data_IF_662898378872
#
_entry.id   IF_662898378872
#
_cell.length_a   1.000
_cell.length_b   1.000
_cell.length_c   1.000
_cell.angle_alpha   90.00
_cell.angle_beta   90.00
_cell.angle_gamma   90.00
#
_symmetry.space_group_name_H-M   'P 1'
#
loop_
_entity.id
_entity.type
_entity.pdbx_description
1 polymer ?
#
# COMPACT_ATOMS: atom_id res chain seq x y z
N UNK A 1 -2.49 12.19 -23.01
CA UNK A 1 -3.06 11.71 -21.64
C UNK A 1 -3.58 12.59 -20.83
N UNK A 2 -5.12 13.21 -20.67
CA UNK A 2 -5.70 14.00 -20.11
C UNK A 2 -5.96 13.86 -18.73
N UNK A 3 -5.54 14.82 -17.83
CA UNK A 3 -5.57 15.45 -16.96
C UNK A 3 -7.10 15.00 -16.42
N UNK A 4 -7.43 13.59 -15.58
CA UNK A 4 -8.20 12.92 -14.79
C UNK A 4 -8.67 14.41 -13.78
N UNK A 5 -9.54 14.58 -13.37
CA UNK A 5 -10.12 15.25 -12.35
C UNK A 5 -9.19 15.22 -10.90
N UNK A 6 -9.21 15.78 -10.28
CA UNK A 6 -8.66 15.16 -9.26
C UNK A 6 -9.22 14.29 -8.14
N UNK A 7 -8.78 13.39 -7.83
CA UNK A 7 -9.17 11.61 -7.38
C UNK A 7 -10.34 12.13 -5.88
N UNK A 8 -11.35 12.24 -6.91
CA UNK A 8 -12.85 12.69 -5.72
C UNK A 8 -13.13 10.85 -5.48
N UNK A 9 -12.40 10.71 -4.86
CA UNK A 9 -12.31 8.87 -4.19
C UNK A 9 -13.32 8.84 -2.58
N UNK A 10 -14.43 8.28 -2.92
CA UNK A 10 -15.12 8.66 -2.35
C UNK A 10 -15.37 7.14 -1.16
N UNK A 11 -15.81 7.58 -0.02
CA UNK A 11 -16.12 6.30 0.71
C UNK A 11 -14.60 5.51 1.40
N UNK A 12 -13.99 5.80 1.00
CA UNK A 12 -12.78 4.59 1.37
C UNK A 12 -12.33 3.87 2.53
N UNK A 13 -12.90 4.99 3.74
CA UNK A 13 -12.75 4.82 5.47
C UNK A 13 -13.28 3.49 5.51
N UNK A 14 -14.81 3.45 4.81
CA UNK A 14 -15.38 2.34 5.17
C UNK A 14 -15.01 1.15 5.04
N UNK A 15 -14.49 0.97 4.47
CA UNK A 15 -13.62 -0.16 3.49
C UNK A 15 -12.33 -0.65 4.04
N UNK A 16 -11.42 0.74 4.73
CA UNK A 16 -10.28 0.55 5.53
C UNK A 16 -10.54 0.54 6.91
N UNK A 17 -11.65 0.57 7.41
CA UNK A 17 -11.99 0.49 8.95
C UNK A 17 -12.41 -1.17 8.51
N UNK A 18 -13.26 -1.69 7.63
CA UNK A 18 -13.91 -3.22 7.69
C UNK A 18 -12.71 -4.01 7.79
N UNK A 19 -11.30 -3.54 6.88
CA UNK A 19 -9.83 -4.11 6.99
C UNK A 19 -8.77 -4.11 8.17
N UNK A 20 -8.90 -2.92 8.74
CA UNK A 20 -8.68 -2.70 9.89
C UNK A 20 -9.01 -3.67 11.30
N UNK A 21 -10.25 -3.98 11.38
CA UNK A 21 -10.67 -4.51 12.30
C UNK A 21 -10.40 -6.36 12.02
N UNK A 22 -10.85 -6.26 11.34
CA UNK A 22 -10.04 -8.12 10.85
C UNK A 22 -8.93 -8.45 10.77
N UNK A 23 -7.94 -7.50 10.74
CA UNK A 23 -6.31 -7.31 11.08
C UNK A 23 -6.46 -7.39 12.71
N UNK A 24 -7.19 -6.78 12.91
CA UNK A 24 -7.39 -6.63 14.70
C UNK A 24 -7.35 -7.95 15.28
N UNK A 25 -8.74 -8.58 15.10
CA UNK A 25 -8.83 -9.80 15.19
C UNK A 25 -7.86 -10.79 14.57
N UNK A 26 -7.35 -10.66 13.93
CA UNK A 26 -5.72 -11.59 13.38
C UNK A 26 -4.72 -11.13 14.65
N UNK A 27 -4.65 -9.96 15.07
CA UNK A 27 -3.62 -9.81 15.64
C UNK A 27 -3.97 -10.56 17.16
N UNK A 28 -5.10 -10.56 17.68
CA UNK A 28 -5.71 -10.89 18.72
C UNK A 28 -5.14 -12.77 19.04
N UNK A 29 -5.43 -13.13 17.92
CA UNK A 29 -5.25 -14.60 17.91
C UNK A 29 -3.97 -15.21 17.67
N UNK A 30 -2.84 -13.95 17.45
CA UNK A 30 -1.45 -14.82 16.94
C UNK A 30 -0.44 -13.32 17.66
N UNK A 31 -0.26 -13.67 18.63
CA UNK A 31 0.93 -12.96 18.86
C UNK A 31 2.02 -12.84 18.21
N UNK A 32 2.53 -13.70 17.81
CA UNK A 32 3.54 -13.96 17.12
C UNK A 32 3.90 -12.39 15.88
N UNK A 33 2.72 -12.63 14.85
CA UNK A 33 2.08 -11.72 13.91
C UNK A 33 1.97 -10.60 14.45
N UNK A 34 1.26 -10.02 16.06
CA UNK A 34 1.23 -8.63 16.41
C UNK A 34 2.15 -8.33 16.32
N UNK A 35 3.66 -9.42 17.38
CA UNK A 35 4.74 -8.35 17.36
C UNK A 35 5.67 -7.96 16.26
N UNK A 36 5.16 -8.58 15.44
CA UNK A 36 5.96 -8.87 14.41
C UNK A 36 5.50 -7.50 13.50
N UNK A 37 4.13 -7.02 13.36
CA UNK A 37 3.16 -6.33 13.09
C UNK A 37 3.47 -4.60 13.71
N UNK A 38 3.77 -4.98 14.90
CA UNK A 38 4.32 -3.68 15.50
C UNK A 38 5.40 -3.38 15.57
N UNK A 39 6.28 -3.93 15.56
CA UNK A 39 7.38 -3.56 14.97
C UNK A 39 7.67 -2.76 13.59
N UNK A 40 7.20 -3.19 12.79
CA UNK A 40 7.01 -3.10 11.64
C UNK A 40 6.50 -1.48 11.36
N UNK A 41 5.15 -1.44 12.33
CA UNK A 41 4.83 -0.11 12.18
C UNK A 41 6.02 0.90 12.62
N UNK A 42 6.31 0.62 13.98
CA UNK A 42 7.41 1.55 14.65
C UNK A 42 8.08 2.06 13.87
N UNK A 43 8.98 0.94 12.96
CA UNK A 43 10.01 1.27 12.37
C UNK A 43 9.87 2.39 11.12
N UNK A 44 8.56 1.78 10.53
CA UNK A 44 7.91 2.63 9.61
C UNK A 44 7.62 4.29 9.93
N UNK A 45 7.17 4.33 11.01
CA UNK A 45 7.27 5.78 12.12
C UNK A 45 8.74 6.26 12.03
N UNK A 46 9.79 5.70 13.08
CA UNK A 46 11.03 6.21 13.30
C UNK A 46 11.84 6.27 11.88
N UNK A 47 11.67 5.60 11.39
CA UNK A 47 12.15 6.05 9.57
C UNK A 47 11.18 7.29 8.93
N UNK A 48 10.34 8.00 9.47
CA UNK A 48 9.70 8.87 8.86
C UNK A 48 8.89 8.67 7.60
N UNK A 49 8.72 7.29 7.31
CA UNK A 49 7.72 7.13 6.04
C UNK A 49 5.97 6.88 6.40
N UNK A 50 6.30 7.24 7.63
CA UNK A 50 4.34 7.91 8.06
C UNK A 50 4.37 8.92 9.04
N UNK A 51 3.82 9.69 9.03
CA UNK A 51 3.25 10.65 10.12
C UNK A 51 2.00 10.96 10.88
N UNK A 52 1.75 11.35 11.91
CA UNK A 52 0.55 11.50 12.19
C UNK A 52 0.26 12.90 11.44
N UNK A 53 -1.17 12.77 11.22
CA UNK A 53 -1.88 13.59 10.48
C UNK A 53 -2.19 14.89 11.29
N UNK A 54 -1.91 16.26 10.19
CA UNK A 54 -2.45 17.38 11.31
C UNK A 54 -3.79 17.63 11.27
N UNK A 55 -4.05 18.05 12.61
CA UNK A 55 -5.94 18.48 12.99
C UNK A 55 -6.18 19.26 11.83
N UNK A 56 -5.51 19.89 10.87
CA UNK A 56 -6.30 20.73 9.79
C UNK A 56 -6.61 19.64 8.77
N UNK A 57 -5.96 18.61 8.35
CA UNK A 57 -6.11 17.74 7.37
C UNK A 57 -6.83 16.64 7.74
N UNK A 58 -7.19 16.01 8.55
CA UNK A 58 -8.56 15.27 9.24
C UNK A 58 -9.92 15.21 8.56
N UNK A 59 -10.33 16.76 8.13
CA UNK A 59 -11.55 16.81 7.17
C UNK A 59 -11.29 17.06 5.91
N UNK A 60 -10.05 16.67 5.25
CA UNK A 60 -9.56 16.91 4.14
C UNK A 60 -10.62 16.02 3.26
N UNK A 61 -11.07 16.92 2.04
CA UNK A 61 -12.51 16.20 1.01
C UNK A 61 -11.57 15.38 0.13
N UNK A 62 -9.83 15.73 0.53
CA UNK A 62 -9.16 14.72 -0.53
C UNK A 62 -8.52 13.32 -0.01
N UNK A 63 -9.03 13.23 0.88
CA UNK A 63 -8.19 12.03 2.06
C UNK A 63 -8.46 10.85 1.49
N UNK A 64 -7.71 9.80 1.43
CA UNK A 64 -7.42 8.32 1.04
C UNK A 64 -7.18 7.70 2.38
N UNK A 65 -8.37 6.39 2.01
CA UNK A 65 -7.81 5.74 4.00
C UNK A 65 -7.59 4.41 2.54
N UNK A 66 -6.13 3.75 2.63
CA UNK A 66 -5.63 2.61 2.40
C UNK A 66 -5.82 1.15 3.26
N UNK A 67 -6.43 0.65 2.50
CA UNK A 67 -6.49 -1.09 3.36
C UNK A 67 -5.08 -1.52 3.67
N UNK A 68 -4.91 -2.15 4.79
CA UNK A 68 -3.57 -2.71 4.92
C UNK A 68 -3.38 -3.67 5.49
N UNK A 69 -2.47 -4.56 5.72
CA UNK A 69 -2.39 -6.20 6.42
C UNK A 69 -0.73 -6.61 6.39
N UNK A 70 -0.25 -7.43 7.00
CA UNK A 70 0.56 -8.11 7.32
C UNK A 70 0.67 -8.96 6.62
N UNK A 71 1.91 -9.40 5.84
CA UNK A 71 2.70 -10.53 4.72
C UNK A 71 3.40 -11.33 5.66
N UNK A 72 3.88 -12.04 5.97
CA UNK A 72 4.66 -12.89 6.63
C UNK A 72 4.75 -14.59 5.39
N UNK A 73 6.11 -14.52 5.06
CA UNK A 73 6.58 -15.75 4.61
C UNK A 73 7.15 -16.88 5.47
N UNK A 74 6.07 -17.81 5.56
CA UNK A 74 6.55 -18.66 7.24
C UNK A 74 7.71 -19.49 6.47
N UNK A 75 8.22 -19.97 5.63
CA UNK A 75 8.73 -20.21 4.98
C UNK A 75 10.36 -19.91 5.01
N UNK A 76 10.23 -18.48 5.41
CA UNK A 76 11.80 -17.77 5.29
C UNK A 76 12.47 -18.31 6.61
N UNK A 77 13.37 -18.50 6.77
CA UNK A 77 14.09 -17.94 8.52
C UNK A 77 14.48 -16.83 8.29
N UNK A 78 14.67 -16.18 7.61
CA UNK A 78 15.26 -14.89 7.23
C UNK A 78 14.55 -13.38 7.02
N UNK A 79 13.29 -13.81 6.38
CA UNK A 79 12.43 -12.40 6.10
C UNK A 79 11.66 -12.00 6.90
N UNK A 80 11.61 -10.84 7.41
CA UNK A 80 11.24 -9.91 8.33
C UNK A 80 9.66 -9.36 7.94
N UNK A 81 8.36 -9.66 8.80
CA UNK A 81 6.91 -9.34 8.09
C UNK A 81 7.41 -7.98 7.46
N UNK A 82 6.29 -7.61 6.32
CA UNK A 82 6.07 -6.58 5.25
C UNK A 82 4.68 -6.46 5.75
N UNK A 83 4.45 -5.02 5.80
CA UNK A 83 2.82 -4.48 5.79
C UNK A 83 2.63 -3.82 4.20
N UNK A 84 1.91 -4.35 3.75
CA UNK A 84 1.19 -3.42 2.43
C UNK A 84 0.19 -3.01 2.81
N UNK A 85 0.42 -1.57 1.89
CA UNK A 85 -0.59 -0.77 1.93
C UNK A 85 -1.87 -1.18 0.63
N UNK A 86 -2.74 -1.43 -0.07
CA UNK A 86 -3.54 -1.35 -0.79
C UNK A 86 -4.01 -0.42 -1.97
N UNK A 87 -3.45 0.57 -2.33
CA UNK A 87 -3.93 1.53 -3.30
C UNK A 87 -4.69 0.98 -4.61
N UNK A 88 -5.24 -0.49 -4.81
CA UNK A 88 -5.60 -0.95 -5.85
C UNK A 88 -6.95 -1.46 -5.49
N UNK A 89 -7.63 -0.98 -3.80
CA UNK A 89 -8.54 -1.13 -3.19
C UNK A 89 -9.59 0.15 -3.89
N UNK A 90 -10.82 -0.74 -4.76
CA UNK A 90 -11.63 0.42 -5.42
C UNK A 90 -12.50 1.00 -3.91
N UNK A 91 -13.41 2.35 -4.33
CA UNK A 91 -14.22 3.02 -3.90
C UNK A 91 -15.72 2.37 -3.88
N UNK A 92 -16.58 3.22 -3.58
CA UNK A 92 -17.81 2.51 -4.06
C UNK A 92 -18.49 2.81 -5.18
N UNK A 93 -17.57 3.25 -6.10
CA UNK A 93 -17.94 3.46 -7.82
C UNK A 93 -16.80 2.70 -8.57
N UNK A 94 -15.72 2.15 -8.00
CA UNK A 94 -15.23 1.45 -8.57
C UNK A 94 -13.50 1.93 -9.09
N UNK A 95 -13.73 2.83 -8.44
CA UNK A 95 -12.11 3.71 -8.69
C UNK A 95 -10.98 3.14 -7.38
N UNK A 96 -10.12 3.23 -7.92
CA UNK A 96 -9.03 3.11 -6.67
C UNK A 96 -7.82 4.07 -7.22
N UNK A 97 -7.14 4.56 -5.79
CA UNK A 97 -6.31 5.67 -5.90
C UNK A 97 -4.68 4.82 -7.40
N UNK A 98 -4.77 4.26 -7.74
CA UNK A 98 -4.01 3.79 -8.70
C UNK A 98 -4.29 3.82 -10.19
N UNK A 99 -5.74 4.33 -10.41
CA UNK A 99 -6.29 4.92 -11.38
C UNK A 99 -6.21 6.89 -11.64
N UNK A 100 -5.85 7.15 -10.49
CA UNK A 100 -5.40 8.44 -10.62
C UNK A 100 -4.03 9.19 -10.37
N UNK A 101 -3.29 7.89 -10.45
CA UNK A 101 -1.89 8.35 -10.26
C UNK A 101 -1.29 8.44 -11.33
N UNK A 102 -0.51 8.98 -11.90
CA UNK A 102 0.31 8.96 -12.84
C UNK A 102 1.20 7.89 -13.72
N UNK A 103 1.35 6.81 -14.21
CA UNK A 103 1.98 6.14 -14.71
C UNK A 103 3.59 7.02 -15.11
N UNK A 104 4.19 6.80 -14.35
CA UNK A 104 5.97 7.11 -14.99
C UNK A 104 5.88 6.31 -16.44
N UNK A 105 7.18 6.78 -16.82
CA UNK A 105 7.80 6.32 -17.94
C UNK A 105 8.77 4.72 -18.09
N UNK A 106 8.06 4.01 -18.83
CA UNK A 106 8.77 2.74 -18.92
C UNK A 106 10.03 3.08 -19.38
N UNK A 107 10.78 2.83 -17.86
CA UNK A 107 12.47 2.77 -17.88
C UNK A 107 13.56 1.63 -18.45
N UNK A 108 12.34 0.45 -17.90
CA UNK A 108 13.27 -0.48 -17.92
C UNK A 108 12.78 -0.69 -19.54
N UNK A 109 14.30 -1.56 -20.33
CA UNK A 109 14.23 -1.76 -21.79
C UNK A 109 13.67 -3.20 -21.93
N UNK A 110 13.57 -3.18 -23.36
CA UNK A 110 12.83 -4.47 -24.16
C UNK A 110 13.70 -5.80 -23.79
N UNK A 111 13.15 -6.68 -22.54
CA UNK A 111 13.55 -7.83 -22.41
C UNK A 111 14.52 -8.37 -23.66
N UNK A 112 13.38 -8.45 -24.38
CA UNK A 112 13.73 -9.35 -25.79
C UNK A 112 14.85 -8.51 -27.13
N UNK A 113 15.06 -7.17 -27.00
CA UNK A 113 16.03 -6.24 -26.89
C UNK A 113 17.37 -6.97 -26.10
N UNK A 114 17.34 -6.81 -25.39
CA UNK A 114 18.51 -6.85 -24.66
C UNK A 114 19.19 -8.59 -24.60
N UNK A 115 18.38 -9.39 -24.54
CA UNK A 115 18.83 -10.65 -24.94
C UNK A 115 19.54 -10.79 -26.38
N UNK A 116 18.83 -10.30 -27.20
CA UNK A 116 19.36 -10.02 -29.05
C UNK A 116 20.40 -9.36 -28.85
N UNK A 117 20.57 -8.34 -28.40
CA UNK A 117 21.86 -7.47 -28.07
C UNK A 117 23.25 -8.15 -27.29
N UNK A 118 22.88 -8.92 -26.41
CA UNK A 118 24.29 -10.25 -25.94
C UNK A 118 24.23 -11.26 -26.90
N UNK A 119 23.84 -11.74 -27.97
CA UNK A 119 23.89 -12.41 -29.02
C UNK A 119 24.76 -12.05 -30.09
N UNK A 120 24.96 -11.27 -30.24
CA UNK A 120 25.09 -10.16 -31.70
C UNK A 120 26.57 -9.61 -31.12
N UNK A 121 26.62 -9.28 -29.52
CA UNK A 121 27.91 -8.88 -29.04
C UNK A 121 28.96 -10.17 -28.29
#
# INVERSE_FOLDING_TARGET
MTRKSPPELRNTETRALKCFYRLEGKLDRDPILKRQYLEFMRDYLVLNHMELIPVSEVLNPRRCHLPHHGVRKDDSTTTKLRVVFNASATDSEGHSLNDYLEKGPKLQKDLLKLLLKFRVY
#
